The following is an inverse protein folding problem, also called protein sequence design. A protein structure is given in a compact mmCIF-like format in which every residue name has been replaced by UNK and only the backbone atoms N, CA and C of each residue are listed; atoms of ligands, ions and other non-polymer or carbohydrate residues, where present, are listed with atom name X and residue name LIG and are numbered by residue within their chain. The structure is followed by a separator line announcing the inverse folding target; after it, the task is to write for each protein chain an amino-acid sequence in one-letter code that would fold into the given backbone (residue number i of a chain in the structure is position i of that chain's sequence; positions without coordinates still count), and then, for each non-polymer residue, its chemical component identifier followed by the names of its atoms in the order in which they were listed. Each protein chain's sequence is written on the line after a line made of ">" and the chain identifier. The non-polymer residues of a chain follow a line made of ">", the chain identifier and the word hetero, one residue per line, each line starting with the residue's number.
data_IF_957692525700
#
_entry.id   IF_957692525700
#
_cell.length_a   1.000
_cell.length_b   1.000
_cell.length_c   1.000
_cell.angle_alpha   90.00
_cell.angle_beta   90.00
_cell.angle_gamma   90.00
#
_symmetry.space_group_name_H-M   'P 1'
#
loop_
_entity.id
_entity.type
_entity.pdbx_description
1 polymer ?
#
# COMPACT_ATOMS: atom_id res chain seq x y z
N UNK A 1 9.26 7.31 -11.59
CA UNK A 1 8.28 5.53 -11.72
C UNK A 1 7.56 5.09 -12.75
N UNK A 2 8.53 4.24 -13.69
CA UNK A 2 8.06 3.51 -14.52
C UNK A 2 7.90 2.38 -14.47
N UNK A 3 7.41 1.05 -14.98
CA UNK A 3 6.68 -0.32 -14.97
C UNK A 3 7.42 -1.19 -14.51
N UNK A 4 8.99 -0.66 -14.80
CA UNK A 4 9.88 -1.65 -14.16
C UNK A 4 10.63 -1.32 -13.02
N UNK A 5 9.76 -0.45 -11.91
CA UNK A 5 9.86 -0.54 -10.59
C UNK A 5 9.80 -1.25 -9.70
N UNK A 6 10.08 -1.93 -8.65
CA UNK A 6 9.69 -3.08 -7.85
C UNK A 6 8.77 -2.48 -7.12
N UNK A 7 7.31 -3.65 -7.52
CA UNK A 7 5.95 -3.74 -6.72
C UNK A 7 6.25 -3.14 -5.23
N UNK A 8 5.19 -2.24 -4.85
CA UNK A 8 5.00 -1.33 -3.59
C UNK A 8 3.91 -2.52 -2.99
N UNK A 9 3.95 -2.69 -1.57
CA UNK A 9 3.13 -2.90 -0.49
C UNK A 9 2.76 -1.64 0.87
N UNK A 10 1.81 -1.23 0.88
CA UNK A 10 1.73 -0.09 2.18
C UNK A 10 0.42 -1.11 3.29
N UNK A 11 0.69 -0.88 4.00
CA UNK A 11 0.21 -1.55 5.00
C UNK A 11 -0.03 -0.43 6.25
N UNK A 12 -1.48 0.12 6.05
CA UNK A 12 -1.57 1.05 7.68
C UNK A 12 -2.75 0.41 8.47
N UNK A 13 -2.25 0.64 9.96
CA UNK A 13 -3.07 0.62 10.88
C UNK A 13 -3.30 1.68 11.76
N UNK A 14 -4.45 1.48 12.24
CA UNK A 14 -5.53 2.63 12.99
C UNK A 14 -6.61 3.22 12.24
N UNK A 15 -6.57 4.54 12.23
CA UNK A 15 -8.03 4.82 11.94
C UNK A 15 -7.86 4.85 10.16
N UNK A 16 -9.28 4.95 9.31
CA UNK A 16 -9.22 4.86 8.10
C UNK A 16 -8.85 6.09 7.69
N UNK A 17 -7.98 6.16 6.82
CA UNK A 17 -7.80 7.76 6.10
C UNK A 17 -8.57 8.29 5.37
N UNK A 18 -9.09 9.54 5.85
CA UNK A 18 -9.52 10.50 5.11
C UNK A 18 -9.04 11.84 4.23
N UNK A 19 -8.90 11.68 2.87
CA UNK A 19 -8.41 12.34 2.35
C UNK A 19 -9.24 14.23 2.68
N UNK A 20 -8.73 14.64 2.54
CA UNK A 20 -8.41 16.33 3.03
C UNK A 20 -8.87 16.18 5.11
N UNK A 21 -8.77 15.24 5.54
CA UNK A 21 -8.68 15.43 7.13
C UNK A 21 -7.49 16.22 7.83
N UNK A 22 -7.22 16.46 8.40
CA UNK A 22 -6.02 16.57 9.82
C UNK A 22 -6.09 16.22 10.80
N UNK A 23 -5.76 14.87 10.76
CA UNK A 23 -5.95 13.36 12.17
C UNK A 23 -4.59 14.27 12.86
N UNK A 24 -5.27 13.86 13.89
CA UNK A 24 -4.32 13.81 15.25
C UNK A 24 -3.43 13.40 15.62
N UNK A 25 -2.69 12.40 14.93
CA UNK A 25 -1.26 11.77 14.40
C UNK A 25 -1.44 11.67 13.17
N UNK A 26 -0.83 12.98 12.63
CA UNK A 26 -0.70 12.82 10.74
C UNK A 26 0.55 11.95 10.43
N UNK A 27 1.69 11.02 11.02
CA UNK A 27 2.63 10.24 10.72
C UNK A 27 2.24 9.40 10.78
N UNK A 28 0.89 8.65 11.21
CA UNK A 28 0.73 7.40 11.45
C UNK A 28 -0.57 7.26 10.32
N UNK A 29 -1.28 8.31 9.86
CA UNK A 29 -2.54 8.17 8.74
C UNK A 29 -1.73 7.62 7.55
N UNK A 30 -2.72 6.63 6.58
CA UNK A 30 -2.73 6.16 5.38
C UNK A 30 -2.36 7.49 4.10
N UNK A 31 -3.42 8.78 4.36
CA UNK A 31 -3.22 9.29 3.62
C UNK A 31 -2.37 9.57 2.16
N UNK A 32 -1.29 9.97 2.85
CA UNK A 32 0.07 10.27 1.90
C UNK A 32 0.19 8.98 1.38
N UNK A 33 -0.14 7.28 1.41
CA UNK A 33 0.17 6.52 0.96
C UNK A 33 -1.06 6.03 0.06
N UNK A 34 -2.54 6.41 0.30
CA UNK A 34 -3.06 6.69 -0.82
C UNK A 34 -2.54 7.56 -2.03
N UNK A 35 -1.86 8.76 -1.84
CA UNK A 35 -2.33 9.56 -2.68
C UNK A 35 -0.28 8.83 -4.09
N UNK A 36 0.66 7.96 -2.87
CA UNK A 36 1.74 7.07 -3.40
C UNK A 36 1.02 6.17 -4.16
N UNK A 37 -0.36 5.41 -3.82
CA UNK A 37 -0.71 4.38 -4.42
C UNK A 37 -1.48 4.76 -6.02
N UNK A 38 -2.24 5.97 -5.94
CA UNK A 38 -2.63 6.44 -7.34
C UNK A 38 -1.91 7.11 -8.08
N UNK A 39 -0.51 7.47 -7.52
CA UNK A 39 0.23 7.26 -8.76
C UNK A 39 1.20 6.33 -9.15
N UNK A 40 1.20 5.51 -8.57
CA UNK A 40 1.98 4.22 -8.97
C UNK A 40 1.10 3.43 -9.72
N UNK A 41 -0.24 3.33 -9.51
CA UNK A 41 -1.29 2.67 -10.48
C UNK A 41 -1.37 3.58 -11.99
N UNK A 42 -1.45 5.21 -11.69
CA UNK A 42 -0.63 6.08 -12.90
C UNK A 42 0.54 5.60 -13.90
N UNK A 43 1.50 4.93 -12.83
CA UNK A 43 2.77 4.47 -13.70
C UNK A 43 3.01 3.50 -14.31
N UNK A 44 1.51 2.26 -13.80
CA UNK A 44 1.71 1.14 -14.14
C UNK A 44 2.70 0.10 -13.12
N UNK A 45 2.98 0.70 -12.23
CA UNK A 45 3.70 -0.24 -10.75
C UNK A 45 2.61 -0.79 -10.01
N UNK A 46 2.67 -1.68 -9.85
CA UNK A 46 1.85 -3.06 -8.99
C UNK A 46 2.33 -2.51 -7.38
N UNK A 47 0.82 -2.15 -6.86
CA UNK A 47 0.28 -1.69 -5.27
C UNK A 47 -0.16 -2.32 -5.23
N UNK A 48 -0.16 -2.86 -3.70
CA UNK A 48 -1.00 -3.50 -2.74
C UNK A 48 -0.62 -2.27 -1.46
N UNK A 49 -2.63 -2.13 -1.36
CA UNK A 49 -2.44 -0.72 -0.39
C UNK A 49 -3.56 -1.29 0.52
N UNK A 50 -3.35 -1.70 1.81
CA UNK A 50 -3.95 -2.35 2.83
C UNK A 50 -4.48 -1.17 4.34
N UNK A 51 -5.46 -0.76 4.30
CA UNK A 51 -5.99 -0.10 5.79
C UNK A 51 -7.34 -0.72 6.12
N UNK A 52 -7.90 0.33 7.13
CA UNK A 52 -9.07 -0.36 7.87
C UNK A 52 -10.29 0.16 6.91
N UNK A 53 -10.41 1.08 6.00
CA UNK A 53 -11.18 1.25 4.95
C UNK A 53 -11.37 0.01 3.92
N UNK A 54 -9.66 -0.27 3.50
CA UNK A 54 -10.01 -0.80 2.30
C UNK A 54 -8.74 -2.21 2.75
N UNK A 55 -9.32 -3.79 2.49
CA UNK A 55 -8.85 -4.88 2.90
C UNK A 55 -8.04 -5.19 1.58
N UNK A 56 -6.95 -6.64 1.56
CA UNK A 56 -6.59 -6.51 0.23
C UNK A 56 -7.30 -8.41 0.14
N UNK A 57 -7.96 -8.97 -0.90
CA UNK A 57 -8.49 -10.45 -0.71
C UNK A 57 -7.53 -11.39 -0.36
N UNK A 58 -5.75 -11.35 -0.66
CA UNK A 58 -4.74 -12.35 -0.31
C UNK A 58 -3.75 -12.06 0.37
N UNK A 59 -4.16 -10.62 0.96
CA UNK A 59 -2.70 -10.31 1.71
C UNK A 59 -2.82 -9.74 2.98
N UNK A 60 -3.48 -9.98 3.47
CA UNK A 60 -3.69 -9.44 5.39
C UNK A 60 -2.39 -8.95 6.04
N UNK A 61 -0.97 -9.08 5.84
CA UNK A 61 0.09 -8.60 6.01
C UNK A 61 1.22 -8.32 5.11
N UNK A 62 1.86 -6.89 5.30
CA UNK A 62 3.32 -7.19 4.98
C UNK A 62 4.16 -8.56 4.82
N UNK A 63 4.34 -9.17 6.07
CA UNK A 63 4.43 -10.39 5.68
C UNK A 63 3.84 -11.29 4.95
N UNK A 64 2.93 -11.66 4.42
CA UNK A 64 2.16 -12.54 3.54
C UNK A 64 2.81 -12.24 2.45
N UNK A 65 2.81 -10.69 1.65
CA UNK A 65 3.52 -9.74 0.91
C UNK A 65 4.68 -10.40 0.39
N UNK A 66 5.41 -9.94 1.43
CA UNK A 66 6.62 -10.53 0.98
C UNK A 66 7.20 -12.15 1.57
N UNK A 67 6.88 -13.21 2.06
CA UNK A 67 6.62 -14.86 1.62
C UNK A 67 6.09 -15.00 0.42
N UNK A 68 4.81 -14.02 -0.42
CA UNK A 68 4.29 -14.42 -1.77
C UNK A 68 5.46 -13.67 -2.60
N UNK A 69 6.06 -12.95 -2.90
CA UNK A 69 7.21 -12.32 -3.90
C UNK A 69 8.80 -13.42 -3.65
N UNK A 70 8.89 -13.45 -2.42
CA UNK A 70 10.27 -14.08 -1.90
C UNK A 70 10.24 -15.84 -2.18
N UNK A 71 9.36 -16.18 -2.46
CA UNK A 71 9.06 -17.60 -2.45
C UNK A 71 8.71 -18.32 -3.78
N UNK A 72 8.18 -16.94 -4.55
CA UNK A 72 7.76 -16.92 -5.56
C UNK A 72 8.43 -17.29 -6.96
N UNK A 73 9.98 -16.99 -6.59
CA UNK A 73 11.39 -17.20 -6.96
C UNK A 73 10.61 -16.25 -8.51
N UNK A 74 10.14 -15.13 -8.12
CA UNK A 74 10.15 -13.64 -9.48
C UNK A 74 11.68 -13.22 -9.59
N UNK A 75 11.91 -13.31 -10.86
CA UNK A 75 13.39 -13.28 -10.92
C UNK A 75 13.46 -11.57 -11.15
#
# INVERSE_FOLDING_TARGET
>A
MSKDDPPVALFYRGEAPVVGSSPKDPTHSGVMGIKLAERLKAAEVDVVLVHPGQSHPKYASSTDYLIDRLSSGQP
#
